data_IF_665632925935
#
_entry.id   IF_665632925935
#
_cell.length_a   1.000
_cell.length_b   1.000
_cell.length_c   1.000
_cell.angle_alpha   90.00
_cell.angle_beta   90.00
_cell.angle_gamma   90.00
#
_symmetry.space_group_name_H-M   'P 1'
#
loop_
_entity.id
_entity.type
_entity.pdbx_description
1 polymer ?
#
# COMPACT_ATOMS: atom_id res chain seq x y z
N UNK A 1 1.23 20.48 12.90
CA UNK A 1 1.10 18.98 11.71
C UNK A 1 0.50 19.44 10.39
N UNK A 2 0.92 18.94 8.93
CA UNK A 2 0.32 19.13 7.72
C UNK A 2 -1.04 18.06 8.35
N UNK A 3 -2.17 18.03 7.49
CA UNK A 3 -3.04 17.16 7.19
C UNK A 3 -2.68 16.33 6.48
N UNK A 4 -2.50 14.87 6.21
CA UNK A 4 -2.20 14.18 5.40
C UNK A 4 -3.69 13.49 4.98
N UNK A 5 -4.06 13.74 3.68
CA UNK A 5 -5.36 13.26 2.81
C UNK A 5 -5.41 11.49 2.90
N UNK A 6 -5.20 11.29 3.83
CA UNK A 6 -5.41 9.37 4.07
C UNK A 6 -6.07 8.49 2.94
N UNK A 7 -7.50 9.23 3.21
CA UNK A 7 -8.08 9.14 2.18
C UNK A 7 -7.82 9.19 0.63
N UNK A 8 -7.30 9.84 0.15
CA UNK A 8 -6.42 10.05 -1.31
C UNK A 8 -5.72 8.94 -1.36
N UNK A 9 -4.76 8.67 -0.82
CA UNK A 9 -3.79 7.55 -0.61
C UNK A 9 -4.45 6.20 -0.73
N UNK A 10 -5.88 5.97 0.01
CA UNK A 10 -6.85 4.96 0.41
C UNK A 10 -7.09 5.04 -1.35
N UNK A 11 -8.04 5.85 -2.49
CA UNK A 11 -8.18 5.17 -3.39
C UNK A 11 -7.38 5.43 -4.52
N UNK A 12 -5.95 6.17 -4.44
CA UNK A 12 -5.18 5.47 -5.34
C UNK A 12 -4.18 3.84 -5.28
N UNK A 13 -4.54 3.48 -3.82
CA UNK A 13 -4.05 2.00 -4.03
C UNK A 13 -5.20 1.13 -4.93
N UNK A 14 -6.39 1.44 -4.44
CA UNK A 14 -7.63 0.84 -4.96
C UNK A 14 -7.40 0.86 -6.36
N UNK A 15 -7.32 2.21 -7.07
CA UNK A 15 -7.09 2.63 -8.57
C UNK A 15 -5.90 1.48 -8.89
N UNK A 16 -4.76 1.14 -8.20
CA UNK A 16 -3.26 0.37 -9.00
C UNK A 16 -3.93 -0.73 -8.77
N UNK A 17 -4.69 -1.10 -7.84
CA UNK A 17 -5.04 -2.59 -7.39
C UNK A 17 -5.86 -2.95 -8.86
N UNK A 18 -6.88 -2.09 -8.84
CA UNK A 18 -8.03 -2.19 -10.68
C UNK A 18 -7.32 -2.28 -11.41
N UNK A 19 -5.81 -1.64 -11.45
CA UNK A 19 -4.98 -1.71 -13.19
C UNK A 19 -4.22 -2.33 -12.71
N UNK A 20 -4.00 -3.31 -12.17
CA UNK A 20 -3.10 -4.43 -11.73
C UNK A 20 -4.00 -5.73 -12.07
N UNK A 21 -5.31 -5.53 -11.83
CA UNK A 21 -6.49 -7.02 -12.14
C UNK A 21 -6.66 -7.05 -13.72
N UNK A 22 -6.62 -6.04 -14.25
CA UNK A 22 -7.11 -5.42 -15.79
C UNK A 22 -5.93 -5.59 -16.52
N UNK A 23 -4.55 -5.31 -15.70
CA UNK A 23 -3.69 -5.33 -16.99
C UNK A 23 -3.39 -6.56 -17.84
N UNK A 24 -3.51 -6.10 -19.38
CA UNK A 24 -3.45 -7.99 -19.81
C UNK A 24 -2.02 -7.76 -20.90
N UNK A 25 -1.48 -7.32 -20.43
CA UNK A 25 0.62 -7.90 -20.83
C UNK A 25 1.20 -7.03 -19.96
N UNK A 26 2.82 -7.66 -19.91
CA UNK A 26 3.72 -7.03 -19.12
C UNK A 26 4.03 -5.80 -19.16
N UNK A 27 3.83 -5.03 -19.99
CA UNK A 27 4.12 -3.53 -20.00
C UNK A 27 3.29 -2.86 -18.91
N UNK A 28 1.72 -2.96 -19.13
CA UNK A 28 0.92 -2.36 -17.97
C UNK A 28 1.36 -2.90 -16.24
N UNK A 29 1.29 -4.28 -16.61
CA UNK A 29 1.55 -4.73 -15.42
C UNK A 29 3.03 -4.29 -14.53
N UNK A 30 4.15 -3.96 -15.33
CA UNK A 30 5.00 -3.06 -15.16
C UNK A 30 4.40 -1.83 -14.71
N UNK A 31 4.03 -1.19 -15.39
CA UNK A 31 3.31 0.19 -15.19
C UNK A 31 2.96 0.45 -13.56
N UNK A 32 2.33 -0.79 -13.76
CA UNK A 32 1.56 -0.78 -12.15
C UNK A 32 2.03 -0.96 -10.68
N UNK A 33 3.25 -1.91 -10.90
CA UNK A 33 3.99 -2.27 -10.29
C UNK A 33 4.94 -0.78 -10.03
N UNK A 34 5.43 0.10 -10.68
CA UNK A 34 6.30 1.01 -10.46
C UNK A 34 5.01 2.24 -9.76
N UNK A 35 3.95 1.92 -10.31
CA UNK A 35 3.29 3.00 -9.28
C UNK A 35 2.23 2.59 -7.83
N UNK A 36 2.39 1.37 -7.40
CA UNK A 36 2.77 0.90 -6.63
C UNK A 36 3.95 0.86 -5.46
N UNK A 37 5.03 0.77 -5.69
CA UNK A 37 6.29 0.94 -5.13
C UNK A 37 6.43 2.42 -4.87
N UNK A 38 6.04 3.10 -6.09
CA UNK A 38 6.03 4.88 -5.46
C UNK A 38 4.94 5.25 -4.45
N UNK A 39 4.03 4.56 -4.47
CA UNK A 39 2.93 4.49 -3.40
C UNK A 39 3.34 4.34 -2.13
N UNK A 40 3.63 3.30 -2.30
CA UNK A 40 4.02 2.69 -0.76
C UNK A 40 5.06 3.24 -0.54
N UNK A 41 5.83 3.58 -1.08
CA UNK A 41 7.39 4.14 -0.53
C UNK A 41 6.67 6.06 0.24
N UNK A 42 5.82 6.45 -0.47
CA UNK A 42 5.10 7.77 -0.16
C UNK A 42 4.23 7.47 1.64
N UNK A 43 3.96 6.53 1.36
CA UNK A 43 2.51 6.22 2.44
C UNK A 43 3.57 5.33 3.11
N UNK A 44 4.66 4.79 3.66
CA UNK A 44 5.50 4.32 4.23
C UNK A 44 6.16 5.58 5.54
N UNK A 45 6.76 6.44 4.37
CA UNK A 45 7.42 7.68 5.25
C UNK A 45 6.30 9.07 5.92
N UNK A 46 5.17 8.88 5.12
CA UNK A 46 4.06 9.56 6.13
C UNK A 46 3.18 8.72 7.29
N UNK A 47 3.56 7.49 7.65
CA UNK A 47 3.55 6.86 8.66
C UNK A 47 4.52 7.18 9.32
N UNK A 48 5.60 7.05 8.93
CA UNK A 48 6.88 7.04 10.02
C UNK A 48 6.94 8.31 10.60
N UNK A 49 6.91 9.32 9.81
CA UNK A 49 6.61 10.87 10.03
C UNK A 49 5.24 11.39 11.30
N UNK A 50 4.18 10.71 11.19
CA UNK A 50 2.78 11.07 11.60
C UNK A 50 3.33 10.69 13.27
N UNK A 51 2.96 11.86 14.04
CA UNK A 51 2.90 11.77 15.58
C UNK A 51 1.34 11.09 15.64
N UNK A 52 0.88 9.94 16.73
CA UNK A 52 -0.26 9.83 17.39
C UNK A 52 -0.46 8.55 17.90
N UNK A 53 -1.76 8.66 18.66
CA UNK A 53 -1.60 6.95 18.79
C UNK A 53 -2.62 6.31 17.89
N UNK A 54 -3.32 6.15 17.11
CA UNK A 54 -4.53 5.75 15.72
C UNK A 54 -3.16 5.50 14.97
N UNK A 55 -1.97 6.43 14.99
CA UNK A 55 -1.46 6.12 13.81
C UNK A 55 -0.18 5.24 14.16
N UNK A 56 0.15 4.65 15.54
CA UNK A 56 1.00 3.43 15.94
C UNK A 56 0.32 2.77 16.09
N UNK A 57 -1.01 2.35 16.20
CA UNK A 57 -1.58 1.16 15.96
C UNK A 57 -1.39 0.85 14.56
N UNK A 58 -1.90 1.52 13.18
CA UNK A 58 -1.94 1.41 12.00
C UNK A 58 -0.10 0.99 11.52
N UNK A 59 0.29 1.90 12.17
CA UNK A 59 2.06 1.27 11.76
C UNK A 59 2.13 0.03 11.98
N UNK A 60 1.99 -0.64 13.36
CA UNK A 60 2.38 -2.00 13.69
C UNK A 60 1.64 -2.76 12.63
N UNK A 61 0.43 -2.34 11.71
CA UNK A 61 -0.52 -3.19 10.93
C UNK A 61 0.11 -3.34 9.34
N UNK A 62 0.75 -1.94 9.17
CA UNK A 62 1.20 -1.56 7.83
C UNK A 62 2.94 -1.85 7.77
N UNK A 63 3.41 -1.74 8.86
CA UNK A 63 4.60 -2.66 8.84
C UNK A 63 5.43 -3.65 7.90
N UNK A 64 4.14 -4.86 7.85
CA UNK A 64 4.82 -5.37 7.22
C UNK A 64 4.35 -5.99 6.46
N UNK A 65 3.29 -4.72 6.03
CA UNK A 65 2.69 -4.65 4.59
C UNK A 65 3.56 -3.77 3.91
N UNK A 66 4.63 -2.78 4.65
CA UNK A 66 5.08 -1.90 3.33
C UNK A 66 6.74 -3.05 3.31
N UNK A 67 6.89 -3.84 3.97
CA UNK A 67 7.91 -4.90 4.18
C UNK A 67 7.97 -5.48 2.55
N UNK A 68 6.65 -6.19 2.01
CA UNK A 68 6.50 -6.72 1.34
C UNK A 68 6.36 -6.13 0.01
N UNK A 69 6.31 -4.88 -0.14
CA UNK A 69 6.49 -3.84 -1.02
C UNK A 69 7.71 -3.67 -1.63
N UNK A 70 8.47 -2.88 -0.82
CA UNK A 70 9.80 -2.50 -0.81
C UNK A 70 10.76 -3.91 -1.31
N UNK A 71 11.08 -4.65 -2.70
CA UNK A 71 12.14 -4.53 -2.66
C UNK A 71 13.83 -3.95 -1.99
N UNK A 72 14.30 -5.10 -1.88
CA UNK A 72 15.73 -4.91 -1.44
C UNK A 72 16.17 -4.25 -2.12
N UNK A 73 16.28 -2.89 -1.86
CA UNK A 73 17.49 -2.02 -3.36
C UNK A 73 18.60 -2.80 -3.53
N UNK A 74 18.44 -3.28 -5.12
CA UNK A 74 19.13 -4.01 -5.35
C UNK A 74 19.13 -5.72 -5.86
N UNK A 75 17.42 -6.30 -5.69
CA UNK A 75 16.72 -7.05 -6.39
C UNK A 75 15.78 -6.51 -7.15
N UNK A 76 16.63 -6.46 -8.27
CA UNK A 76 15.54 -6.42 -9.65
C UNK A 76 14.39 -7.44 -9.69
N UNK A 77 13.39 -6.64 -9.70
CA UNK A 77 12.29 -7.28 -9.54
C UNK A 77 11.95 -7.48 -11.11
N UNK A 78 12.32 -8.03 -12.06
CA UNK A 78 11.95 -7.80 -13.56
C UNK A 78 10.99 -8.10 -13.45
N UNK A 79 9.94 -7.77 -14.27
CA UNK A 79 8.82 -7.75 -14.44
C UNK A 79 8.26 -8.96 -15.05
N UNK A 80 9.37 -9.92 -15.62
CA UNK A 80 9.55 -10.99 -16.17
C UNK A 80 9.45 -12.63 -15.05
N UNK A 81 9.72 -11.90 -14.14
CA UNK A 81 9.42 -13.12 -12.79
C UNK A 81 8.38 -12.84 -11.72
N UNK A 82 7.48 -12.11 -12.30
CA UNK A 82 5.92 -11.91 -11.41
C UNK A 82 4.94 -12.79 -11.93
N UNK A 83 4.79 -13.52 -11.27
CA UNK A 83 4.28 -14.76 -10.98
C UNK A 83 2.78 -14.31 -10.52
N UNK A 84 1.65 -15.29 -11.29
CA UNK A 84 0.07 -14.26 -11.35
C UNK A 84 -0.56 -14.43 -10.16
N UNK A 85 0.61 -15.48 -8.96
CA UNK A 85 -0.09 -15.30 -7.12
C UNK A 85 0.68 -14.06 -6.67
N UNK A 86 2.00 -13.38 -7.03
CA UNK A 86 2.38 -12.44 -6.35
C UNK A 86 1.84 -11.28 -6.91
N UNK A 87 1.46 -10.61 -8.40
CA UNK A 87 0.21 -10.14 -8.85
C UNK A 87 -0.82 -9.88 -7.80
N UNK A 88 -1.60 -11.12 -7.49
CA UNK A 88 -2.72 -11.14 -7.14
C UNK A 88 -2.63 -11.23 -5.10
N UNK A 89 -1.40 -11.02 -4.78
CA UNK A 89 -1.11 -10.55 -3.52
C UNK A 89 -0.67 -9.50 -3.17
N UNK A 90 -0.13 -8.63 -4.04
CA UNK A 90 0.18 -7.42 -4.47
C UNK A 90 -1.24 -6.28 -4.22
N UNK A 91 -2.44 -7.04 -5.68
CA UNK A 91 -3.44 -6.29 -5.19
C UNK A 91 -4.29 -6.36 -4.02
N UNK A 92 -4.38 -7.77 -3.32
CA UNK A 92 -4.76 -8.16 -2.07
C UNK A 92 -4.49 -6.97 -1.30
N UNK A 93 -2.99 -6.68 -1.12
CA UNK A 93 -2.32 -5.95 -0.31
C UNK A 93 -2.98 -4.23 -0.35
N UNK A 94 -2.68 -3.94 -1.38
CA UNK A 94 -3.27 -2.49 -2.06
C UNK A 94 -4.60 -2.38 -1.23
N UNK A 95 -5.80 -3.41 -1.63
CA UNK A 95 -6.90 -3.55 -1.32
C UNK A 95 -7.34 -3.58 0.36
N UNK A 96 -5.94 -4.33 0.97
CA UNK A 96 -6.43 -4.42 2.49
C UNK A 96 -6.13 -2.93 3.07
N UNK A 97 -4.82 -2.14 2.84
CA UNK A 97 -3.72 -0.67 2.99
C UNK A 97 -5.26 0.48 2.41
N UNK A 98 -5.77 0.00 1.60
CA UNK A 98 -6.82 0.91 1.30
C UNK A 98 -8.20 1.00 2.12
N UNK A 99 -8.43 -0.25 2.57
CA UNK A 99 -9.34 -0.10 3.31
C UNK A 99 -8.91 0.46 4.88
N UNK A 100 -7.65 0.36 5.42
CA UNK A 100 -7.15 0.65 6.66
C UNK A 100 -6.94 2.46 6.64
N UNK A 101 -6.39 2.79 5.59
CA UNK A 101 -6.13 4.22 5.88
C UNK A 101 -6.72 5.29 6.06
N UNK A 102 -8.17 5.74 5.58
CA UNK A 102 -9.47 6.12 5.84
C UNK A 102 -9.26 6.89 7.70
N UNK A 103 -9.00 5.24 8.06
CA UNK A 103 -9.27 5.55 9.54
C UNK A 103 -8.41 6.67 10.43
N UNK A 104 -7.37 6.74 9.81
CA UNK A 104 -6.12 7.64 10.46
C UNK A 104 -6.45 9.22 10.11
N UNK A 105 -7.60 9.33 9.00
CA UNK A 105 -8.29 10.94 8.84
C UNK A 105 -8.75 10.95 9.43
N UNK A 106 -9.94 10.48 10.48
CA UNK A 106 -11.01 10.08 11.37
C UNK A 106 -10.48 10.46 12.82
N UNK A 107 -9.44 10.05 12.86
CA UNK A 107 -8.75 9.71 14.39
C UNK A 107 -8.97 8.43 15.24
N UNK A 108 -9.69 7.51 14.39
CA UNK A 108 -10.37 6.23 15.22
C UNK A 108 -9.53 5.41 15.80
N UNK A 109 -9.66 5.07 17.20
CA UNK A 109 -8.58 3.89 17.46
C UNK A 109 -8.88 2.70 16.90
N UNK A 110 -7.62 2.55 16.34
CA UNK A 110 -7.69 0.79 15.49
C UNK A 110 -8.43 0.09 16.36
N UNK A 111 -8.96 -0.25 17.12
CA UNK A 111 -9.08 -1.42 18.47
C UNK A 111 -9.90 -2.20 18.62
N UNK A 112 -10.85 -2.00 17.16
CA UNK A 112 -12.20 -2.68 16.98
C UNK A 112 -12.13 -3.29 16.09
N UNK A 113 -11.03 -3.77 15.04
CA UNK A 113 -11.54 -4.33 13.66
C UNK A 113 -11.03 -5.76 13.51
N UNK A 114 -10.80 -6.66 15.56
CA UNK A 114 -10.30 -8.01 15.29
C UNK A 114 -11.60 -8.32 16.48
N UNK A 115 -12.79 -8.27 16.27
CA UNK A 115 -13.52 -9.25 16.76
C UNK A 115 -14.61 -9.74 15.86
#
# INVERSE_FOLDING_TARGET
MAHIPWTLYAMRLQRVAQRMAEARDDTDVARCLQEHSALWERISGLISEAEGDGVRGLRRQMSPLTRLVTPRRGSGVAADDLSAEAVSSLIALNRQAAALLPDLELGTPVRQWLN
#
